data_IF_093676659026
#
_entry.id   IF_093676659026
#
_cell.length_a   1.000
_cell.length_b   1.000
_cell.length_c   1.000
_cell.angle_alpha   90.00
_cell.angle_beta   90.00
_cell.angle_gamma   90.00
#
_symmetry.space_group_name_H-M   'P 1'
#
loop_
_entity.id
_entity.type
_entity.pdbx_description
1 polymer ?
#
# COMPACT_ATOMS: atom_id res chain seq x y z
N UNK A 1 17.66 -0.90 7.69
CA UNK A 1 16.66 -2.28 7.58
C UNK A 1 15.64 -2.23 6.62
N UNK A 2 15.20 -0.80 6.68
CA UNK A 2 13.83 -0.12 5.88
C UNK A 2 14.25 0.84 5.12
N UNK A 3 15.66 0.74 4.49
CA UNK A 3 15.70 1.41 3.38
C UNK A 3 15.28 1.27 2.45
N UNK A 4 15.53 0.41 1.90
CA UNK A 4 14.92 0.14 0.61
C UNK A 4 13.31 0.24 0.30
N UNK A 5 12.63 -0.22 1.48
CA UNK A 5 11.13 0.49 1.64
C UNK A 5 11.11 1.90 1.08
N UNK A 6 11.28 2.50 2.20
CA UNK A 6 11.73 4.09 2.62
C UNK A 6 12.13 4.70 1.62
N UNK A 7 13.34 4.37 0.37
CA UNK A 7 13.95 5.12 -0.52
C UNK A 7 12.49 5.92 -1.56
N UNK A 8 11.30 5.07 -1.10
CA UNK A 8 10.02 5.53 -1.76
C UNK A 8 9.45 6.62 -1.73
N UNK A 9 9.77 7.07 -0.19
CA UNK A 9 8.87 8.00 0.50
C UNK A 9 9.03 9.33 -0.35
N UNK A 10 7.73 9.91 -0.41
CA UNK A 10 7.45 11.32 -1.34
C UNK A 10 7.68 10.81 -2.74
N UNK A 11 7.47 9.76 -3.15
CA UNK A 11 7.80 8.94 -4.80
C UNK A 11 6.66 8.61 -5.39
N UNK A 12 5.95 8.17 -3.91
CA UNK A 12 4.98 7.29 -4.91
C UNK A 12 3.42 8.57 -4.88
N UNK A 13 2.68 7.93 -6.13
CA UNK A 13 1.87 8.88 -6.66
C UNK A 13 0.58 8.01 -7.14
N UNK A 14 -0.95 8.84 -6.81
CA UNK A 14 -2.40 8.34 -6.51
C UNK A 14 -2.76 7.31 -8.26
N UNK A 15 -3.45 6.95 -8.40
CA UNK A 15 -3.54 6.02 -9.84
C UNK A 15 -4.75 7.25 -10.62
N UNK A 16 -3.74 7.71 -11.77
CA UNK A 16 -4.59 7.63 -12.91
C UNK A 16 -5.60 6.75 -13.21
N UNK A 17 -6.87 7.26 -13.50
CA UNK A 17 -8.13 6.70 -13.60
C UNK A 17 -8.04 6.89 -15.31
N UNK A 18 -8.32 5.73 -15.89
CA UNK A 18 -8.54 5.49 -17.30
C UNK A 18 -9.94 5.21 -17.41
N UNK A 19 -10.95 6.21 -17.81
CA UNK A 19 -12.13 6.27 -17.96
C UNK A 19 -12.70 5.04 -18.85
N UNK A 20 -14.36 4.55 -18.39
CA UNK A 20 -14.58 3.71 -19.23
C UNK A 20 -15.29 4.01 -20.57
N UNK A 21 -15.16 3.12 -21.67
CA UNK A 21 -15.37 3.79 -23.15
C UNK A 21 -16.10 2.79 -23.98
N UNK A 22 -17.24 3.46 -24.83
CA UNK A 22 -18.62 3.23 -25.44
C UNK A 22 -17.53 2.90 -26.85
N UNK A 23 -17.35 1.43 -27.65
CA UNK A 23 -16.73 1.15 -28.37
C UNK A 23 -18.09 1.03 -29.50
N UNK A 24 -17.43 1.55 -31.07
CA UNK A 24 -18.26 1.70 -31.80
C UNK A 24 -19.52 0.83 -32.22
N UNK A 25 -18.81 -0.72 -31.88
CA UNK A 25 -19.43 -1.65 -32.19
C UNK A 25 -20.49 -2.29 -31.13
N UNK A 26 -21.11 -1.21 -29.67
CA UNK A 26 -21.68 -1.29 -28.31
C UNK A 26 -21.17 -2.13 -27.50
N UNK A 27 -19.75 -2.33 -27.73
CA UNK A 27 -19.07 -3.01 -26.24
C UNK A 27 -18.58 -2.19 -25.46
N UNK A 28 -18.17 -2.22 -24.46
CA UNK A 28 -17.53 -1.49 -23.08
C UNK A 28 -16.62 -1.85 -22.85
N UNK A 29 -15.35 -0.61 -22.73
CA UNK A 29 -14.49 -1.02 -22.17
C UNK A 29 -14.48 -0.47 -20.46
N UNK A 30 -13.95 -1.22 -19.62
CA UNK A 30 -14.43 -1.05 -18.51
C UNK A 30 -13.15 0.10 -17.54
N UNK A 31 -13.15 1.04 -16.96
CA UNK A 31 -12.10 1.68 -16.45
C UNK A 31 -11.53 1.19 -15.57
N UNK A 32 -10.03 1.61 -15.82
CA UNK A 32 -9.31 1.05 -14.66
C UNK A 32 -8.51 2.26 -14.41
N UNK A 33 -7.89 1.83 -12.94
CA UNK A 33 -6.82 2.23 -12.43
C UNK A 33 -5.60 1.99 -12.92
N UNK A 34 -4.79 3.28 -13.60
CA UNK A 34 -3.04 3.27 -13.86
C UNK A 34 -2.17 3.48 -13.01
N UNK A 35 -1.26 3.10 -12.49
CA UNK A 35 -0.02 3.84 -11.67
C UNK A 35 0.85 4.33 -12.52
N UNK A 36 1.67 5.22 -12.20
CA UNK A 36 2.90 5.44 -13.04
C UNK A 36 4.55 4.32 -12.74
N UNK A 37 5.26 4.63 -13.52
CA UNK A 37 6.15 3.27 -12.61
C UNK A 37 7.39 2.79 -11.93
N UNK A 38 7.13 4.41 -11.16
CA UNK A 38 7.81 4.48 -9.51
C UNK A 38 7.16 3.17 -8.61
N UNK A 39 5.39 3.82 -9.21
CA UNK A 39 4.46 3.48 -7.69
C UNK A 39 4.58 1.64 -8.11
N UNK A 40 4.50 1.79 -9.51
CA UNK A 40 3.81 0.39 -10.12
C UNK A 40 4.82 -0.83 -9.52
N UNK A 41 6.03 -0.52 -9.87
CA UNK A 41 7.41 -1.10 -9.17
C UNK A 41 7.38 -1.38 -7.20
N UNK A 42 7.14 0.12 -6.72
CA UNK A 42 6.77 -0.34 -5.25
C UNK A 42 6.14 -1.11 -5.23
N UNK A 43 4.84 -1.33 -5.85
CA UNK A 43 3.60 -2.28 -5.25
C UNK A 43 4.20 -3.51 -5.78
N UNK A 44 5.03 -4.03 -6.70
CA UNK A 44 5.72 -5.34 -7.49
C UNK A 44 6.59 -5.85 -6.06
N UNK A 45 7.54 -5.04 -5.60
CA UNK A 45 8.50 -4.88 -4.77
C UNK A 45 8.43 -5.54 -3.21
N UNK A 46 6.94 -4.74 -3.01
CA UNK A 46 6.54 -4.88 -1.61
C UNK A 46 6.21 -6.88 -1.63
N UNK A 47 5.85 -7.23 -2.52
CA UNK A 47 5.76 -8.85 -2.40
C UNK A 47 7.49 -9.60 -2.19
N UNK A 48 8.19 -8.72 -2.55
CA UNK A 48 9.77 -9.32 -1.86
C UNK A 48 10.04 -8.68 -0.29
N UNK A 49 9.59 -7.27 -0.06
CA UNK A 49 10.12 -6.61 1.38
C UNK A 49 9.26 -7.18 2.00
N UNK A 50 8.15 -7.70 2.33
CA UNK A 50 7.24 -7.85 3.14
C UNK A 50 8.03 -8.89 3.78
N UNK A 51 7.87 -9.35 4.97
CA UNK A 51 8.38 -10.43 5.89
C UNK A 51 7.90 -12.38 5.43
N UNK A 52 8.38 -12.41 5.00
CA UNK A 52 7.30 -14.24 5.14
C UNK A 52 6.65 -14.29 3.85
N UNK A 53 6.93 -13.47 2.93
CA UNK A 53 6.50 -13.11 1.75
C UNK A 53 4.70 -12.67 1.44
N UNK A 54 4.50 -12.38 3.08
CA UNK A 54 3.39 -11.80 3.28
C UNK A 54 2.00 -12.97 3.68
N UNK A 55 2.59 -13.74 3.93
CA UNK A 55 1.78 -15.51 4.54
C UNK A 55 1.23 -14.54 5.77
N UNK A 56 -0.12 -15.18 6.27
CA UNK A 56 -1.01 -14.31 6.68
C UNK A 56 -0.69 -13.19 7.31
N UNK A 57 -0.83 -12.26 6.17
CA UNK A 57 -0.66 -11.03 6.98
C UNK A 57 -1.66 -10.66 7.31
N UNK A 58 -2.97 -11.00 7.28
CA UNK A 58 -4.43 -10.40 7.88
C UNK A 58 -4.54 -10.42 9.65
N UNK A 59 -3.88 -12.22 9.88
CA UNK A 59 -3.52 -12.25 10.64
C UNK A 59 -2.51 -12.06 11.91
N UNK A 60 -1.47 -11.74 11.16
CA UNK A 60 -0.32 -10.87 11.79
C UNK A 60 -1.04 -9.34 12.13
N UNK A 61 -0.99 -8.97 11.56
CA UNK A 61 -1.90 -7.34 11.21
C UNK A 61 -2.66 -7.42 12.64
N UNK A 62 -3.70 -8.14 12.97
CA UNK A 62 -4.88 -8.03 13.69
C UNK A 62 -4.14 -8.59 14.96
N UNK A 63 -3.57 -9.30 14.99
CA UNK A 63 -2.62 -9.75 16.26
C UNK A 63 -1.84 -8.70 16.76
N UNK A 64 -1.37 -7.72 16.16
CA UNK A 64 -0.14 -6.50 16.86
C UNK A 64 -0.88 -5.36 16.45
N UNK A 65 -2.46 -5.96 16.21
CA UNK A 65 -2.90 -4.05 16.38
C UNK A 65 -4.51 -3.84 16.52
N UNK A 66 -4.85 -5.12 16.36
CA UNK A 66 -6.18 -5.39 17.00
C UNK A 66 -7.45 -4.82 15.81
N UNK A 67 -7.18 -4.87 14.45
CA UNK A 67 -7.60 -3.91 13.42
C UNK A 67 -7.75 -4.96 12.36
N UNK A 68 -8.62 -4.52 11.67
CA UNK A 68 -8.95 -5.77 10.39
C UNK A 68 -9.05 -5.31 9.31
N UNK A 69 -9.49 -3.74 9.58
CA UNK A 69 -10.16 -3.10 8.40
C UNK A 69 -9.33 -2.03 7.67
N UNK A 70 -9.03 -1.75 6.28
CA UNK A 70 -8.39 -0.53 5.87
C UNK A 70 -8.17 0.21 6.11
N UNK A 71 -10.15 0.77 6.52
CA UNK A 71 -10.00 1.94 6.79
C UNK A 71 -9.51 2.22 8.30
N UNK A 72 -9.59 1.27 8.89
CA UNK A 72 -9.20 1.65 10.49
C UNK A 72 -7.73 1.87 10.54
N UNK A 73 -7.13 0.30 9.41
CA UNK A 73 -5.79 0.67 9.42
C UNK A 73 -5.00 2.19 9.52
N UNK A 74 -5.44 2.64 8.31
CA UNK A 74 -5.60 4.01 7.84
C UNK A 74 -5.38 5.32 8.55
N UNK A 75 -6.23 4.66 9.72
CA UNK A 75 -6.54 5.81 10.64
C UNK A 75 -5.10 5.53 11.81
N UNK A 76 -4.63 4.63 11.98
CA UNK A 76 -4.04 4.02 13.02
C UNK A 76 -3.15 4.93 13.75
N UNK A 77 -2.61 5.04 14.73
CA UNK A 77 -1.80 5.25 15.72
C UNK A 77 -0.30 4.39 15.29
N UNK A 78 0.52 4.36 14.46
CA UNK A 78 1.47 4.13 14.25
C UNK A 78 2.99 4.13 15.31
N UNK A 79 2.93 5.31 15.94
CA UNK A 79 3.77 4.97 16.55
C UNK A 79 4.01 4.04 17.55
N UNK A 80 3.52 3.38 18.08
CA UNK A 80 3.74 2.26 18.98
C UNK A 80 3.93 0.84 18.41
N UNK A 81 3.72 1.01 17.04
CA UNK A 81 3.86 -0.14 16.07
C UNK A 81 5.32 -0.92 15.16
N UNK A 82 5.36 -1.89 15.02
CA UNK A 82 6.84 -2.66 14.87
C UNK A 82 7.07 -2.13 13.47
N UNK A 83 8.66 -2.18 13.01
CA UNK A 83 8.00 -2.27 11.73
C UNK A 83 7.62 -2.62 11.05
N UNK A 84 8.08 -4.43 11.29
CA UNK A 84 7.61 -5.65 10.30
C UNK A 84 6.33 -5.59 10.24
N UNK A 85 5.58 -5.06 11.15
CA UNK A 85 3.65 -5.27 11.31
C UNK A 85 3.78 -4.12 10.64
N UNK A 86 4.26 -2.95 10.25
CA UNK A 86 4.32 -1.84 9.57
C UNK A 86 4.02 -2.59 7.97
N UNK A 87 5.19 -3.09 7.45
CA UNK A 87 5.99 -3.83 6.23
C UNK A 87 4.11 -4.62 5.98
N UNK A 88 3.59 -5.28 6.73
CA UNK A 88 2.51 -6.30 6.88
C UNK A 88 1.48 -5.16 6.23
N UNK A 89 1.05 -4.00 6.82
CA UNK A 89 0.37 -3.49 6.84
C UNK A 89 0.38 -2.76 5.39
N UNK A 90 1.25 -2.07 4.84
CA UNK A 90 1.62 -1.28 3.22
C UNK A 90 1.27 -2.53 2.27
N UNK A 91 1.74 -3.89 2.91
CA UNK A 91 1.27 -5.11 1.93
C UNK A 91 0.04 -5.25 1.65
N UNK A 92 -0.80 -5.46 3.13
CA UNK A 92 -2.10 -5.61 2.36
C UNK A 92 -2.95 -4.34 1.73
N UNK A 93 -1.96 -3.26 1.86
CA UNK A 93 -2.81 -2.34 0.54
C UNK A 93 -2.95 -2.79 -0.77
N UNK A 94 -1.39 -3.34 -0.58
CA UNK A 94 -0.75 -3.32 -1.85
C UNK A 94 -1.63 -4.96 -2.47
N UNK A 95 -1.83 -5.93 -1.81
CA UNK A 95 -2.61 -7.01 -2.29
C UNK A 95 -3.99 -6.85 -2.40
N UNK A 96 -4.90 -5.43 -1.42
CA UNK A 96 -6.38 -5.43 -1.27
C UNK A 96 -6.27 -4.98 -2.85
N UNK A 97 -5.46 -3.82 -3.69
CA UNK A 97 -5.45 -3.73 -4.61
C UNK A 97 -6.02 -4.59 -5.97
N UNK A 98 -5.74 -5.78 -6.04
CA UNK A 98 -5.96 -7.06 -7.05
C UNK A 98 -7.78 -6.98 -6.52
N UNK A 99 -8.41 -7.28 -5.60
CA UNK A 99 -10.37 -6.87 -5.55
C UNK A 99 -10.75 -5.52 -4.82
N UNK A 100 -9.89 -4.19 -5.02
CA UNK A 100 -10.69 -3.02 -4.93
C UNK A 100 -9.60 -1.95 -5.81
N UNK A 101 -9.65 -1.89 -6.87
CA UNK A 101 -9.18 -1.11 -8.03
C UNK A 101 -9.15 -0.07 -7.47
N UNK A 102 -7.98 0.74 -7.45
CA UNK A 102 -7.66 2.62 -7.02
C UNK A 102 -7.20 2.08 -5.60
N UNK A 103 -7.19 1.02 -4.58
CA UNK A 103 -7.41 1.05 -3.15
C UNK A 103 -5.64 1.78 -2.72
N UNK A 104 -5.01 1.26 -3.35
CA UNK A 104 -3.33 1.45 -3.19
C UNK A 104 -3.01 3.54 -3.05
N UNK A 105 -3.46 3.45 -4.74
CA UNK A 105 -3.48 5.25 -5.36
C UNK A 105 -4.68 6.18 -3.99
N UNK A 106 -5.53 5.27 -3.43
CA UNK A 106 -6.56 6.14 -2.66
C UNK A 106 -5.27 6.33 -1.06
N UNK A 107 -4.69 5.36 -0.78
CA UNK A 107 -3.80 5.24 0.42
C UNK A 107 -2.63 6.68 0.12
N UNK A 108 -2.25 6.38 -0.90
CA UNK A 108 -1.36 7.57 -1.47
C UNK A 108 -1.53 8.46 -1.44
N UNK A 109 -2.92 8.99 -1.81
CA UNK A 109 -3.63 10.40 -2.36
C UNK A 109 -4.32 10.62 -0.60
N UNK A 110 -4.15 9.98 0.53
CA UNK A 110 -4.71 10.48 1.54
C UNK A 110 -3.70 10.30 2.77
N UNK A 111 -2.41 10.07 2.15
CA UNK A 111 -0.99 9.94 2.92
C UNK A 111 -0.80 9.27 3.85
N UNK A 112 -1.62 8.03 3.84
CA UNK A 112 -1.55 6.90 4.57
C UNK A 112 -0.15 6.48 4.18
N UNK A 113 0.02 5.76 3.26
CA UNK A 113 1.25 5.46 2.94
C UNK A 113 3.03 5.99 3.28
N UNK A 114 2.93 7.27 2.93
CA UNK A 114 4.00 8.24 3.57
C UNK A 114 4.05 8.22 5.07
N UNK A 115 2.86 8.44 5.39
CA UNK A 115 2.69 7.93 7.16
C UNK A 115 3.72 6.71 7.70
N UNK A 116 2.99 6.12 7.17
CA UNK A 116 3.79 3.94 7.20
C UNK A 116 5.28 4.22 7.07
N UNK A 117 5.89 4.85 5.99
CA UNK A 117 6.87 4.69 5.52
C UNK A 117 7.89 6.00 6.33
N UNK A 118 7.12 6.83 6.43
CA UNK A 118 7.83 7.72 7.85
C UNK A 118 8.33 7.34 8.93
N UNK A 119 7.12 6.75 9.36
CA UNK A 119 7.74 5.88 10.82
C UNK A 119 8.52 4.51 10.50
N UNK A 120 8.85 3.88 9.62
CA UNK A 120 9.58 3.12 9.16
C UNK A 120 10.89 3.82 8.96
N UNK A 121 11.09 5.03 8.38
CA UNK A 121 12.06 5.53 8.95
C UNK A 121 12.89 6.47 9.83
N UNK A 122 11.87 6.79 10.42
CA UNK A 122 12.11 7.19 12.00
C UNK A 122 12.38 5.57 12.68
N UNK A 123 12.23 4.84 12.98
CA UNK A 123 12.64 3.20 13.14
C UNK A 123 14.28 2.84 13.31
N UNK A 124 14.20 3.37 11.69
CA UNK A 124 15.92 2.98 10.85
C UNK A 124 16.51 3.90 11.88
N UNK A 125 16.50 5.20 12.00
CA UNK A 125 17.45 6.50 12.62
C UNK A 125 17.36 6.13 14.12
N UNK A 126 16.23 5.77 14.74
CA UNK A 126 16.76 5.12 15.92
C UNK A 126 17.15 4.18 16.81
N UNK A 127 17.82 3.17 15.70
CA UNK A 127 18.51 2.36 15.95
C UNK A 127 20.06 2.85 16.17
#
# INVERSE_FOLDING_TARGET
MYEQVTAYLGKLKPAHWIPAEKKDDGSYITGWPEYDEITSEFMRRMYEFVPNGGQNYDDVIYKNTGLDCHRDLSKADVSGIDGDTILYMIFSMVRGERFSGGLFGDCVADGTIDKWLGRLKEIDEKR
#
